data_IF_028351029369
#
_entry.id   IF_028351029369
#
_cell.length_a   1.000
_cell.length_b   1.000
_cell.length_c   1.000
_cell.angle_alpha   90.00
_cell.angle_beta   90.00
_cell.angle_gamma   90.00
#
_symmetry.space_group_name_H-M   'P 1'
#
loop_
_entity.id
_entity.type
_entity.pdbx_description
1 polymer ?
#
# COMPACT_ATOMS: atom_id res chain seq x y z
N UNK A 1 1.88 -13.46 -10.00
CA UNK A 1 1.17 -12.47 -9.13
C UNK A 1 2.02 -11.17 -9.87
N UNK A 2 1.51 -10.41 -9.71
CA UNK A 2 2.18 -8.85 -10.15
C UNK A 2 2.44 -8.36 -8.54
N UNK A 3 3.87 -7.80 -8.31
CA UNK A 3 4.20 -6.79 -7.29
C UNK A 3 3.11 -6.23 -6.57
N UNK A 4 3.07 -5.56 -7.53
CA UNK A 4 1.95 -4.60 -6.92
C UNK A 4 0.75 -5.13 -5.96
N UNK A 5 0.09 -6.22 -5.87
CA UNK A 5 -0.78 -7.01 -5.32
C UNK A 5 -0.16 -7.23 -4.13
N UNK A 6 0.87 -7.95 -4.00
CA UNK A 6 1.73 -7.59 -2.78
C UNK A 6 1.96 -6.63 -1.89
N UNK A 7 2.41 -5.42 -3.20
CA UNK A 7 2.29 -4.50 -2.20
C UNK A 7 1.25 -3.71 -1.50
N UNK A 8 0.34 -3.73 -1.94
CA UNK A 8 -1.64 -3.29 -1.92
C UNK A 8 -2.20 -4.38 -0.37
N UNK A 9 -1.56 -5.84 -0.56
CA UNK A 9 -1.62 -6.48 0.90
C UNK A 9 -0.85 -6.06 1.81
N UNK A 10 0.74 -5.49 1.88
CA UNK A 10 1.22 -5.29 2.54
C UNK A 10 0.61 -3.60 3.38
N UNK A 11 0.31 -2.86 2.54
CA UNK A 11 -0.16 -1.69 2.85
C UNK A 11 -1.47 -1.70 3.71
N UNK A 12 -2.16 -2.24 3.35
CA UNK A 12 -3.83 -2.61 4.09
C UNK A 12 -2.84 -2.99 5.52
N UNK A 13 -2.26 -4.05 5.52
CA UNK A 13 -1.82 -5.04 6.82
C UNK A 13 -1.17 -4.21 7.72
N UNK A 14 -0.38 -3.14 6.79
CA UNK A 14 0.16 -1.79 8.14
C UNK A 14 -0.47 -0.98 8.68
N UNK A 15 -1.26 -0.30 7.45
CA UNK A 15 -2.80 0.25 8.11
C UNK A 15 -3.71 -0.43 9.09
N UNK A 16 -3.92 -1.82 8.75
CA UNK A 16 -4.58 -2.47 10.12
C UNK A 16 -4.09 -2.43 11.63
N UNK A 17 -2.58 -2.87 11.53
CA UNK A 17 -1.45 -2.54 12.49
C UNK A 17 -1.39 -1.49 13.25
N UNK A 18 -1.33 0.18 12.45
CA UNK A 18 -1.64 1.23 12.69
C UNK A 18 0.04 1.76 13.46
N UNK A 19 1.18 0.59 13.05
CA UNK A 19 2.73 0.75 13.44
C UNK A 19 3.42 2.21 13.35
N UNK A 20 3.68 1.59 11.66
CA UNK A 20 4.47 2.02 10.72
C UNK A 20 3.95 2.24 9.55
N UNK A 21 3.96 3.61 8.87
CA UNK A 21 3.19 4.37 7.73
C UNK A 21 4.04 3.80 6.64
N UNK A 22 3.64 2.95 5.58
CA UNK A 22 3.78 2.49 4.89
C UNK A 22 4.51 3.69 4.11
N UNK A 23 5.84 3.86 3.12
CA UNK A 23 6.48 4.61 2.09
C UNK A 23 6.94 4.24 0.82
N UNK A 24 7.14 4.86 -0.01
CA UNK A 24 7.51 3.97 -1.48
C UNK A 24 8.96 3.49 -1.34
N UNK A 25 9.89 4.13 -0.14
CA UNK A 25 11.64 3.34 0.18
C UNK A 25 11.36 1.91 0.43
N UNK A 26 10.34 2.04 1.50
CA UNK A 26 9.90 0.64 2.37
C UNK A 26 9.59 -0.98 1.55
N UNK A 27 8.96 -0.33 -0.31
CA UNK A 27 9.14 -1.25 -1.13
C UNK A 27 9.90 -1.09 -2.04
N UNK A 28 11.00 -0.05 -2.26
CA UNK A 28 11.98 0.14 -3.32
C UNK A 28 11.24 0.33 -5.01
N UNK A 29 10.45 1.14 -4.30
CA UNK A 29 9.83 2.19 -5.61
C UNK A 29 9.81 3.62 -5.65
N UNK A 30 9.40 4.00 -6.75
CA UNK A 30 9.25 5.73 -6.82
C UNK A 30 8.09 6.31 -6.16
N UNK A 31 8.21 7.55 -5.53
CA UNK A 31 6.79 8.12 -5.23
C UNK A 31 5.84 8.09 -6.07
N UNK A 32 6.13 8.40 -7.47
CA UNK A 32 5.14 8.30 -8.37
C UNK A 32 4.61 6.86 -8.48
N UNK A 33 5.35 5.73 -8.32
CA UNK A 33 4.45 4.49 -8.80
C UNK A 33 3.87 4.34 -7.34
N UNK A 34 4.22 4.36 -5.93
CA UNK A 34 3.41 4.29 -4.76
C UNK A 34 2.37 5.15 -4.82
N UNK A 35 2.08 6.31 -5.49
CA UNK A 35 1.29 7.05 -5.33
C UNK A 35 -0.32 6.65 -6.21
N UNK A 36 0.44 6.29 -7.50
CA UNK A 36 -0.56 5.45 -8.52
C UNK A 36 -0.99 3.92 -7.78
N UNK A 37 -0.14 3.82 -6.91
CA UNK A 37 -0.94 2.50 -5.96
C UNK A 37 -2.10 3.09 -4.94
N UNK A 38 -1.86 3.91 -3.97
CA UNK A 38 -2.67 4.49 -3.41
C UNK A 38 -3.98 5.09 -4.12
N UNK A 39 -3.73 5.83 -5.08
CA UNK A 39 -4.63 5.71 -5.84
C UNK A 39 -5.85 4.81 -6.03
N UNK A 40 -5.11 3.96 -6.61
CA UNK A 40 -5.79 2.71 -6.99
C UNK A 40 -6.66 2.05 -5.92
N UNK A 41 -5.84 2.41 -4.61
CA UNK A 41 -6.73 1.51 -3.59
C UNK A 41 -7.67 2.81 -3.35
N UNK A 42 -7.55 3.73 -3.17
CA UNK A 42 -8.81 4.60 -3.12
C UNK A 42 -10.02 4.68 -3.52
N UNK A 43 -9.53 4.76 -5.41
CA UNK A 43 -10.80 4.70 -6.27
C UNK A 43 -11.43 3.13 -6.33
N UNK A 44 -10.68 2.21 -5.99
CA UNK A 44 -11.35 0.57 -5.72
C UNK A 44 -11.85 0.40 -4.39
N UNK A 45 -11.62 1.96 -3.28
CA UNK A 45 -12.53 1.73 -2.05
C UNK A 45 -11.83 0.65 -1.08
N UNK A 46 -10.59 0.16 -1.34
CA UNK A 46 -9.97 -0.90 -0.42
C UNK A 46 -9.52 -0.14 0.89
N UNK A 47 -9.40 1.16 0.42
CA UNK A 47 -9.22 2.26 1.64
C UNK A 47 -9.28 3.66 1.37
N UNK A 48 -9.72 4.47 2.51
CA UNK A 48 -10.20 5.74 2.21
C UNK A 48 -9.03 6.86 3.39
N UNK A 49 -9.23 8.32 3.26
CA UNK A 49 -8.77 9.46 4.12
C UNK A 49 -7.11 9.44 3.66
N UNK A 50 -6.64 8.43 2.38
CA UNK A 50 -5.26 8.99 2.38
C UNK A 50 -4.82 10.57 1.29
N UNK A 51 -3.71 11.08 1.73
CA UNK A 51 -2.86 11.85 0.72
C UNK A 51 -1.97 11.75 0.13
N UNK A 52 -2.15 11.95 -1.09
CA UNK A 52 -1.06 12.32 -2.08
C UNK A 52 -1.16 13.86 -2.74
N UNK A 53 0.01 14.23 -2.56
CA UNK A 53 0.35 15.38 -3.08
C UNK A 53 1.12 15.39 -4.66
N UNK A 54 0.71 15.55 -5.44
CA UNK A 54 0.87 15.61 -7.13
C UNK A 54 1.44 17.30 -7.46
N UNK A 55 2.88 17.38 -8.33
CA UNK A 55 3.00 18.43 -8.92
C UNK A 55 4.05 17.71 -10.39
N UNK A 56 4.85 18.88 -10.85
CA UNK A 56 5.53 18.68 -11.51
C UNK A 56 4.95 18.47 -13.04
N UNK A 57 5.89 18.11 -14.18
CA UNK A 57 5.26 17.86 -15.14
C UNK A 57 5.10 16.56 -15.05
N UNK A 58 3.43 16.11 -15.75
CA UNK A 58 2.79 15.04 -15.40
C UNK A 58 2.10 14.67 -14.32
N UNK A 59 1.88 15.52 -13.14
CA UNK A 59 1.28 15.18 -12.11
C UNK A 59 1.65 13.99 -11.27
N UNK A 60 2.64 13.67 -11.50
CA UNK A 60 3.50 12.84 -10.49
C UNK A 60 3.30 13.10 -8.98
N UNK A 61 2.98 11.63 -8.52
CA UNK A 61 2.74 11.84 -7.08
C UNK A 61 4.13 11.87 -6.30
N UNK A 62 4.87 12.80 -5.51
CA UNK A 62 5.70 13.51 -4.62
C UNK A 62 5.99 13.28 -3.66
N UNK A 63 4.63 13.15 -2.87
CA UNK A 63 4.54 12.36 -1.35
C UNK A 63 3.20 12.18 -1.40
N UNK A 64 3.23 11.01 -0.90
CA UNK A 64 1.86 10.32 -0.03
C UNK A 64 2.00 10.11 1.74
N UNK A 65 0.57 10.33 2.16
CA UNK A 65 0.59 10.31 3.68
C UNK A 65 -0.75 9.19 3.78
N UNK A 66 -0.12 8.40 4.76
CA UNK A 66 -1.25 7.06 4.83
C UNK A 66 -1.46 7.68 6.57
N UNK A 67 -1.10 7.99 7.32
CA UNK A 67 -1.44 8.04 8.54
C UNK A 67 -2.54 8.29 9.20
N UNK A 68 -3.78 9.06 8.27
CA UNK A 68 -4.88 9.43 8.32
C UNK A 68 -5.64 8.15 7.34
N UNK A 69 -5.04 7.22 6.87
CA UNK A 69 -5.92 6.79 5.87
C UNK A 69 -6.53 5.47 6.93
N UNK A 70 -7.69 4.95 6.77
CA UNK A 70 -8.30 3.93 7.16
C UNK A 70 -8.74 2.61 6.19
N UNK A 71 -8.88 1.69 6.29
CA UNK A 71 -9.36 0.62 6.15
C UNK A 71 -11.01 0.63 5.68
N UNK A 72 -11.52 0.22 4.51
CA UNK A 72 -12.64 -0.23 4.32
C UNK A 72 -13.29 -1.44 4.41
N UNK A 73 -14.28 -2.25 4.38
CA UNK A 73 -14.98 -3.45 4.19
C UNK A 73 -14.73 -4.09 2.85
N UNK A 74 -14.36 -3.47 2.03
CA UNK A 74 -13.97 -4.11 0.81
C UNK A 74 -12.27 -4.68 1.07
N UNK A 75 -11.52 -3.22 2.10
CA UNK A 75 -9.81 -3.53 2.26
C UNK A 75 -10.17 -4.83 2.91
N UNK A 76 -10.72 -4.91 4.45
CA UNK A 76 -11.28 -6.26 4.83
C UNK A 76 -11.10 -7.54 3.96
N UNK A 77 -12.07 -7.49 3.10
CA UNK A 77 -12.42 -8.85 2.21
C UNK A 77 -11.71 -8.93 1.55
N UNK A 78 -10.76 -8.14 0.99
CA UNK A 78 -9.35 -8.12 0.29
C UNK A 78 -8.73 -8.98 0.87
N UNK A 79 -8.02 -8.39 1.95
CA UNK A 79 -7.00 -9.17 3.24
C UNK A 79 -7.60 -10.81 3.54
N UNK A 80 -8.81 -11.08 3.73
CA UNK A 80 -9.00 -12.46 4.20
C UNK A 80 -9.31 -13.04 2.46
N UNK A 81 -9.56 -12.75 1.36
CA UNK A 81 -9.52 -13.35 0.52
C UNK A 81 -7.99 -13.78 0.05
N UNK A 82 -6.89 -12.65 0.26
CA UNK A 82 -5.61 -13.36 0.33
C UNK A 82 -4.91 -14.04 1.07
N UNK A 83 -5.51 -14.48 1.74
CA UNK A 83 -4.91 -15.11 3.03
C UNK A 83 -3.71 -15.79 3.10
N UNK A 84 -3.08 -16.15 2.00
CA UNK A 84 -2.02 -16.89 1.62
C UNK A 84 -1.16 -15.95 1.44
N UNK A 85 -1.15 -14.71 1.51
CA UNK A 85 -0.14 -13.86 1.34
C UNK A 85 0.44 -13.47 2.93
N UNK A 86 -1.28 -13.63 3.90
CA UNK A 86 -0.71 -13.24 5.19
C UNK A 86 0.12 -14.12 6.10
N UNK A 87 -0.05 -15.68 5.70
CA UNK A 87 0.72 -16.61 5.81
C UNK A 87 2.47 -16.35 5.44
N UNK A 88 3.08 -16.18 4.47
CA UNK A 88 4.16 -15.48 4.36
C UNK A 88 4.73 -13.84 4.27
N UNK A 89 3.96 -13.10 4.60
CA UNK A 89 3.80 -11.48 5.20
C UNK A 89 4.75 -11.87 6.73
N UNK A 90 5.42 -11.23 6.80
CA UNK A 90 6.59 -10.89 7.72
C UNK A 90 6.48 -9.41 8.72
N UNK A 91 5.96 -8.47 7.84
CA UNK A 91 6.11 -7.38 8.10
C UNK A 91 6.92 -6.50 7.39
N UNK A 92 6.72 -4.82 7.52
CA UNK A 92 7.41 -3.74 6.89
C UNK A 92 8.72 -4.28 6.39
N UNK A 93 9.69 -4.40 7.35
CA UNK A 93 10.84 -4.69 7.78
C UNK A 93 11.75 -5.86 6.73
N UNK A 94 10.54 -6.18 6.61
CA UNK A 94 11.00 -7.78 5.36
C UNK A 94 10.65 -7.17 4.23
N UNK A 95 9.89 -6.83 3.93
CA UNK A 95 8.88 -6.95 2.76
C UNK A 95 9.62 -6.91 1.45
N UNK A 96 10.78 -6.03 1.13
CA UNK A 96 11.59 -6.02 0.10
C UNK A 96 11.72 -7.54 -0.55
N UNK A 97 12.47 -8.40 0.60
CA UNK A 97 12.57 -9.63 0.46
C UNK A 97 11.32 -10.56 0.12
N UNK A 98 10.30 -10.17 1.11
CA UNK A 98 9.49 -11.11 0.63
C UNK A 98 8.22 -10.70 -0.65
N UNK A 99 8.78 -9.51 -1.87
CA UNK A 99 8.40 -8.92 -2.80
C UNK A 99 8.92 -9.82 -3.76
N UNK A 100 10.47 -10.45 -3.67
CA UNK A 100 11.00 -11.33 -4.29
C UNK A 100 10.81 -12.84 -4.28
N UNK A 101 9.76 -13.44 -4.03
CA UNK A 101 9.31 -14.90 -3.03
C UNK A 101 8.07 -14.69 -3.96
#
# INVERSE_FOLDING_TARGET
MSNKRKIIFSILKEIEKGEIEPRAEHYGISDAEFGDIVSLMEEDGLIKGSGIARGGRNNAASVVFLNTAKITLKGLEYLEENNILAKTYKGLKEVRDWLRL
#
